data_IF_527001659791
#
_entry.id   IF_527001659791
#
_cell.length_a   1.000
_cell.length_b   1.000
_cell.length_c   1.000
_cell.angle_alpha   90.00
_cell.angle_beta   90.00
_cell.angle_gamma   90.00
#
_symmetry.space_group_name_H-M   'P 1'
#
loop_
_entity.id
_entity.type
_entity.pdbx_description
1 polymer ?
#
# COMPACT_ATOMS: atom_id res chain seq x y z
N UNK A 1 4.22 24.50 -53.77
CA UNK A 1 4.79 23.44 -53.83
C UNK A 1 4.27 22.52 -52.81
N UNK A 2 3.09 21.61 -53.24
CA UNK A 2 2.56 20.69 -52.37
C UNK A 2 3.91 20.15 -51.44
N UNK A 3 3.70 19.63 -50.22
CA UNK A 3 4.80 18.93 -49.60
C UNK A 3 4.13 17.83 -49.32
N UNK A 4 4.92 16.67 -49.99
CA UNK A 4 4.72 15.48 -49.72
C UNK A 4 5.54 14.97 -48.83
N UNK A 5 4.02 14.58 -47.73
CA UNK A 5 4.29 13.73 -46.89
C UNK A 5 4.84 11.99 -47.09
N UNK A 6 5.90 11.71 -46.96
CA UNK A 6 6.37 10.34 -47.34
C UNK A 6 5.97 9.70 -45.59
N UNK A 7 5.62 8.51 -46.03
CA UNK A 7 5.12 7.75 -44.84
C UNK A 7 6.55 6.46 -44.65
N UNK A 8 6.34 6.53 -43.16
CA UNK A 8 7.53 5.49 -42.80
C UNK A 8 7.11 4.83 -41.90
N UNK A 9 7.52 3.36 -41.93
CA UNK A 9 7.09 2.20 -40.70
C UNK A 9 6.95 3.02 -39.08
N UNK A 10 6.11 2.42 -38.46
CA UNK A 10 5.74 3.20 -37.52
C UNK A 10 6.92 3.20 -36.26
N UNK A 11 7.71 1.94 -36.40
CA UNK A 11 8.94 1.60 -35.39
C UNK A 11 9.57 2.89 -35.96
N UNK A 12 9.96 3.47 -37.22
CA UNK A 12 10.98 4.49 -37.32
C UNK A 12 10.37 5.67 -37.05
N UNK A 13 9.02 5.97 -36.97
CA UNK A 13 8.61 7.16 -36.38
C UNK A 13 8.75 7.28 -35.14
N UNK A 14 8.24 6.58 -33.91
CA UNK A 14 8.37 6.01 -33.00
C UNK A 14 10.12 6.49 -32.29
N UNK A 15 10.95 5.82 -32.79
CA UNK A 15 12.19 6.20 -32.80
C UNK A 15 12.96 7.71 -33.22
N UNK A 16 12.05 8.07 -34.22
CA UNK A 16 12.78 9.96 -34.55
C UNK A 16 11.71 10.80 -33.59
N UNK A 17 10.88 10.25 -32.94
CA UNK A 17 10.05 11.35 -32.01
C UNK A 17 10.40 11.16 -30.67
N UNK A 18 11.29 9.66 -30.72
CA UNK A 18 12.04 9.55 -28.97
C UNK A 18 13.79 10.86 -29.18
N UNK A 19 14.14 10.42 -30.49
CA UNK A 19 15.53 10.89 -30.19
C UNK A 19 15.04 12.39 -30.38
N UNK A 20 14.13 13.33 -31.12
CA UNK A 20 13.78 14.39 -30.92
C UNK A 20 12.98 14.70 -29.59
N UNK A 21 12.86 14.05 -28.82
CA UNK A 21 12.34 14.31 -27.35
C UNK A 21 13.84 14.49 -26.65
N UNK A 22 14.52 13.35 -26.76
CA UNK A 22 15.94 12.93 -26.23
C UNK A 22 17.04 14.71 -26.25
N UNK A 23 16.75 14.67 -27.61
CA UNK A 23 17.57 16.09 -28.46
C UNK A 23 17.10 17.41 -27.59
N UNK A 24 15.85 17.59 -27.87
CA UNK A 24 15.25 18.90 -26.96
C UNK A 24 15.51 18.67 -24.98
N UNK A 25 15.78 17.50 -24.75
CA UNK A 25 15.99 17.07 -23.26
C UNK A 25 14.53 16.93 -22.69
N UNK A 26 13.71 16.70 -23.37
CA UNK A 26 11.97 16.30 -22.91
C UNK A 26 12.01 14.54 -22.43
N UNK A 27 12.60 13.90 -22.96
CA UNK A 27 12.62 12.61 -22.64
C UNK A 27 13.28 12.31 -21.60
N UNK A 28 12.98 12.99 -20.45
CA UNK A 28 13.23 12.53 -19.12
C UNK A 28 11.94 13.29 -18.10
N UNK A 29 12.13 12.93 -16.40
CA UNK A 29 10.93 14.26 -15.65
C UNK A 29 11.08 15.54 -16.36
N UNK A 30 9.80 15.82 -16.66
CA UNK A 30 9.95 17.54 -17.19
C UNK A 30 10.01 18.46 -15.79
N UNK A 31 9.91 18.40 -14.84
CA UNK A 31 9.68 19.06 -13.14
C UNK A 31 9.24 17.91 -11.98
N UNK A 32 10.06 18.28 -11.56
CA UNK A 32 9.34 17.84 -9.87
C UNK A 32 8.37 18.85 -9.12
N UNK A 33 7.73 19.18 -8.64
CA UNK A 33 7.00 20.22 -7.14
C UNK A 33 6.11 19.19 -5.62
N UNK A 34 6.58 19.41 -5.01
CA UNK A 34 5.97 18.91 -4.20
C UNK A 34 4.32 19.91 -3.89
N UNK A 35 2.81 19.23 -4.24
CA UNK A 35 1.92 19.32 -4.04
C UNK A 35 1.19 19.07 -2.46
N UNK A 36 0.37 19.54 -2.21
CA UNK A 36 -0.65 18.54 -1.00
C UNK A 36 -1.30 17.57 -1.97
N UNK A 37 -1.68 17.08 -0.83
CA UNK A 37 -2.41 15.65 -1.02
C UNK A 37 -4.20 15.68 -1.20
N UNK A 38 -4.36 16.85 -2.09
CA UNK A 38 -5.55 16.71 -2.00
C UNK A 38 -6.25 16.23 -3.39
N UNK A 39 -7.54 17.17 -4.12
CA UNK A 39 -7.96 15.95 -5.55
C UNK A 39 -7.28 16.50 -6.34
N UNK A 40 -6.19 17.96 -6.51
CA UNK A 40 -5.10 18.29 -7.45
C UNK A 40 -4.27 17.17 -7.84
N UNK A 41 -3.82 16.35 -6.88
CA UNK A 41 -2.63 15.36 -7.25
C UNK A 41 -3.66 14.51 -7.70
N UNK A 42 -4.95 13.69 -8.10
CA UNK A 42 -5.31 13.23 -9.02
C UNK A 42 -4.90 13.25 -10.56
N UNK A 43 -4.35 12.26 -11.21
CA UNK A 43 -3.68 12.27 -12.53
C UNK A 43 -2.43 12.82 -13.01
N UNK A 44 -1.52 13.10 -11.96
CA UNK A 44 -0.49 13.44 -11.63
C UNK A 44 0.58 11.85 -11.69
N UNK A 45 1.86 12.09 -12.01
CA UNK A 45 2.86 11.10 -11.78
C UNK A 45 3.96 11.47 -10.81
N UNK A 46 3.83 10.70 -9.94
CA UNK A 46 4.92 10.57 -9.08
C UNK A 46 6.48 10.98 -9.81
N UNK A 47 7.30 11.62 -9.33
CA UNK A 47 8.51 11.80 -9.21
C UNK A 47 9.46 10.89 -9.33
N UNK A 48 9.05 10.09 -7.96
CA UNK A 48 9.58 9.21 -7.52
C UNK A 48 9.23 8.12 -6.45
N UNK A 49 9.79 6.76 -6.49
CA UNK A 49 9.01 6.03 -5.23
C UNK A 49 8.77 6.22 -3.95
N UNK A 50 7.41 5.80 -3.64
CA UNK A 50 7.52 6.49 -1.95
C UNK A 50 7.28 4.83 -1.94
N UNK A 51 8.10 5.38 -0.38
CA UNK A 51 7.86 3.97 0.98
C UNK A 51 7.49 4.28 2.11
N UNK A 52 6.77 3.23 2.22
CA UNK A 52 6.16 3.32 3.53
C UNK A 52 7.34 3.59 4.94
N UNK A 53 6.83 5.02 5.65
CA UNK A 53 7.48 4.93 7.14
C UNK A 53 7.53 4.11 7.97
N UNK A 54 6.41 3.42 8.24
CA UNK A 54 5.76 2.71 9.16
C UNK A 54 4.70 1.72 8.89
N UNK A 55 4.41 0.57 9.50
CA UNK A 55 3.48 -0.19 9.50
C UNK A 55 1.98 -0.29 9.80
N UNK A 56 1.28 -0.39 8.97
CA UNK A 56 0.21 0.05 9.15
C UNK A 56 -0.89 -1.52 9.00
N UNK A 57 -1.68 -1.98 10.39
CA UNK A 57 -1.44 -1.46 11.44
C UNK A 57 0.23 -1.50 12.20
N UNK A 58 0.62 0.14 12.81
CA UNK A 58 1.51 -0.16 13.18
C UNK A 58 1.53 -0.24 14.77
N UNK A 59 0.82 -1.28 15.10
CA UNK A 59 0.65 -2.32 16.38
C UNK A 59 -0.06 -3.79 16.05
N UNK A 60 -0.12 -4.60 17.21
CA UNK A 60 -0.85 -5.43 16.75
C UNK A 60 -2.24 -5.98 16.97
N UNK A 61 -3.03 -5.38 15.96
CA UNK A 61 -4.50 -5.01 16.33
C UNK A 61 -4.88 -6.30 15.79
N UNK A 62 -6.34 -6.39 16.60
CA UNK A 62 -7.44 -7.28 16.36
C UNK A 62 -7.91 -7.25 14.97
N UNK A 63 -8.53 -9.06 14.53
CA UNK A 63 -8.72 -8.62 13.32
C UNK A 63 -10.37 -8.98 13.59
N UNK A 64 -10.99 -9.12 14.38
CA UNK A 64 -12.43 -9.59 14.93
C UNK A 64 -12.77 -9.03 16.45
N UNK A 65 -14.13 -9.00 16.33
CA UNK A 65 -14.45 -8.68 18.01
C UNK A 65 -14.47 -9.98 18.47
N UNK A 66 -14.09 -9.86 20.13
CA UNK A 66 -14.39 -11.03 21.15
C UNK A 66 -12.81 -11.29 22.22
N UNK A 67 -12.41 -12.35 22.68
CA UNK A 67 -11.06 -11.97 23.56
C UNK A 67 -9.88 -12.23 23.20
N UNK A 68 -9.03 -11.33 23.31
CA UNK A 68 -7.43 -11.39 23.45
C UNK A 68 -7.37 -12.46 24.51
N UNK A 69 -6.63 -13.57 24.45
CA UNK A 69 -5.45 -14.10 25.33
C UNK A 69 -4.10 -14.84 24.60
N UNK A 70 -3.99 -15.38 26.32
CA UNK A 70 -2.55 -16.33 25.45
C UNK A 70 -2.68 -17.90 24.91
N UNK A 71 -2.60 -18.08 23.64
CA UNK A 71 -2.83 -18.91 23.07
C UNK A 71 -3.05 -20.62 23.71
N UNK A 72 -1.16 -20.75 24.67
CA UNK A 72 -1.09 -21.81 25.41
C UNK A 72 -2.27 -21.87 26.31
N UNK A 73 -3.16 -21.31 27.03
CA UNK A 73 -3.89 -21.41 27.92
C UNK A 73 -5.37 -22.17 27.17
N UNK A 74 -5.31 -22.20 26.43
CA UNK A 74 -6.37 -22.99 24.94
C UNK A 74 -5.84 -24.38 24.84
N UNK A 75 -4.73 -25.27 25.38
CA UNK A 75 -3.87 -25.87 24.96
C UNK A 75 -5.05 -27.37 25.35
N UNK A 76 -5.75 -28.21 24.47
CA UNK A 76 -6.17 -29.39 24.80
C UNK A 76 -7.66 -29.12 25.13
N UNK A 77 -7.96 -28.17 24.71
CA UNK A 77 -9.60 -27.80 24.80
C UNK A 77 -10.41 -28.54 23.68
N UNK A 78 -11.37 -29.51 24.07
CA UNK A 78 -12.39 -29.85 23.32
C UNK A 78 -13.88 -29.76 23.56
N UNK A 79 -14.58 -30.16 22.73
CA UNK A 79 -15.97 -29.99 22.86
C UNK A 79 -17.06 -30.63 23.76
N UNK A 80 -15.93 -31.94 24.31
CA UNK A 80 -16.48 -32.45 25.34
C UNK A 80 -15.73 -32.35 26.67
N UNK A 81 -14.54 -31.32 26.82
CA UNK A 81 -13.71 -30.83 27.87
C UNK A 81 -13.35 -29.72 27.46
N UNK A 82 -14.09 -28.40 27.39
CA UNK A 82 -13.91 -27.25 27.56
C UNK A 82 -12.72 -26.56 28.54
N UNK A 83 -11.94 -25.82 28.04
CA UNK A 83 -11.35 -24.76 29.20
C UNK A 83 -12.20 -23.83 29.53
N UNK A 84 -12.07 -23.68 30.85
CA UNK A 84 -12.62 -22.01 31.59
C UNK A 84 -11.71 -21.08 31.51
N UNK A 85 -11.74 -19.52 30.89
CA UNK A 85 -11.08 -18.82 31.08
C UNK A 85 -11.92 -17.85 32.15
N UNK A 86 -11.20 -17.17 32.55
CA UNK A 86 -11.65 -15.62 33.27
C UNK A 86 -11.46 -13.93 32.54
N UNK A 87 -12.29 -13.38 32.32
CA UNK A 87 -12.24 -12.14 31.89
C UNK A 87 -11.66 -11.53 32.73
N UNK A 88 -11.09 -10.22 32.10
CA UNK A 88 -10.22 -9.73 33.22
C UNK A 88 -8.95 -10.26 34.06
N UNK A 89 -8.64 -11.82 33.79
CA UNK A 89 -7.70 -12.19 34.43
C UNK A 89 -6.91 -13.09 33.52
N UNK A 90 -7.82 -14.02 32.14
CA UNK A 90 -6.91 -14.71 31.37
C UNK A 90 -7.04 -13.77 29.92
N UNK A 91 -8.45 -13.48 30.20
CA UNK A 91 -8.52 -13.08 28.77
C UNK A 91 -9.32 -11.29 28.65
N UNK A 92 -9.23 -10.27 27.95
CA UNK A 92 -9.66 -8.96 27.63
C UNK A 92 -10.00 -9.38 26.86
N UNK A 93 -11.47 -8.51 26.41
CA UNK A 93 -12.18 -8.44 25.31
C UNK A 93 -12.09 -7.00 24.32
N UNK A 94 -11.99 -7.11 23.23
CA UNK A 94 -11.63 -6.78 21.72
C UNK A 94 -12.18 -6.82 20.95
N UNK A 95 -12.59 -5.39 20.21
CA UNK A 95 -13.09 -5.46 18.97
C UNK A 95 -12.04 -5.02 17.83
N UNK A 96 -12.64 -5.22 16.72
CA UNK A 96 -11.76 -5.18 15.87
C UNK A 96 -11.27 -3.86 15.63
N UNK A 97 -9.75 -3.48 15.32
CA UNK A 97 -9.14 -2.85 14.89
C UNK A 97 -8.27 -2.45 16.88
N UNK A 98 -8.77 -2.88 17.45
CA UNK A 98 -8.06 -2.82 18.86
C UNK A 98 -7.00 -3.47 19.04
N UNK A 99 -6.30 -2.39 19.29
CA UNK A 99 -4.73 -3.11 20.36
C UNK A 99 -4.76 -4.47 20.90
N UNK A 100 -3.85 -5.12 20.99
CA UNK A 100 -3.49 -6.57 21.85
C UNK A 100 -2.82 -6.12 22.95
N UNK A 101 -3.54 -6.30 24.01
CA UNK A 101 -2.92 -6.35 25.08
C UNK A 101 -1.16 -7.04 24.74
N UNK A 102 -0.15 -6.54 25.27
CA UNK A 102 1.42 -6.87 24.85
C UNK A 102 1.89 -8.56 25.32
N UNK A 103 0.59 -8.62 26.54
CA UNK A 103 0.81 -10.05 26.98
C UNK A 103 -0.07 -11.30 26.51
N UNK A 104 -0.58 -11.22 25.46
CA UNK A 104 -1.56 -11.75 24.44
C UNK A 104 -0.89 -12.45 23.31
#
# INVERSE_FOLDING_TARGET
>A
MPIYLHDIPLSQAQARLRDALEQAGLWQVLGIEEIPLDENALGRVLAEPVWARLSSPHYHASAMDGFALRAERTAGALPSSPVTLRIDEDSVYVDTGDPLPDWA
#
